data_IF_153220447352
#
_entry.id   IF_153220447352
#
_cell.length_a   1.000
_cell.length_b   1.000
_cell.length_c   1.000
_cell.angle_alpha   90.00
_cell.angle_beta   90.00
_cell.angle_gamma   90.00
#
_symmetry.space_group_name_H-M   'P 1'
#
loop_
_entity.id
_entity.type
_entity.pdbx_description
1 polymer ?
#
# COMPACT_ATOMS: atom_id res chain seq x y z
N UNK A 1 22.45 -19.03 -15.32
CA UNK A 1 23.42 -18.82 -16.45
C UNK A 1 23.25 -18.95 -17.99
N UNK A 2 22.35 -19.84 -18.16
CA UNK A 2 21.96 -19.96 -20.00
C UNK A 2 21.17 -19.46 -20.58
N UNK A 3 20.94 -18.40 -20.10
CA UNK A 3 19.93 -17.47 -20.84
C UNK A 3 20.30 -16.42 -21.17
N UNK A 4 21.00 -15.83 -21.19
CA UNK A 4 21.95 -14.89 -21.35
C UNK A 4 22.94 -15.34 -22.88
N UNK A 5 23.46 -16.33 -22.94
CA UNK A 5 24.24 -16.78 -24.05
C UNK A 5 23.08 -16.85 -25.28
N UNK A 6 21.73 -17.25 -24.95
CA UNK A 6 20.88 -17.11 -26.73
C UNK A 6 20.65 -16.19 -26.74
N UNK A 7 20.69 -15.06 -26.31
CA UNK A 7 20.12 -13.40 -26.81
C UNK A 7 21.53 -12.97 -27.22
N UNK A 8 23.04 -13.38 -27.01
CA UNK A 8 24.06 -12.97 -27.98
C UNK A 8 24.25 -13.77 -28.71
N UNK A 9 23.71 -14.90 -29.60
CA UNK A 9 23.81 -15.64 -30.36
C UNK A 9 22.97 -15.49 -31.44
N UNK A 10 21.11 -15.02 -30.93
CA UNK A 10 20.36 -14.27 -31.46
C UNK A 10 20.70 -12.89 -32.28
N UNK A 11 21.22 -12.17 -31.25
CA UNK A 11 21.50 -10.76 -31.71
C UNK A 11 22.66 -10.87 -33.17
N UNK A 12 23.53 -11.62 -32.90
CA UNK A 12 24.32 -12.20 -33.87
C UNK A 12 24.12 -12.25 -35.30
N UNK A 13 22.69 -13.14 -35.00
CA UNK A 13 22.35 -13.52 -36.44
C UNK A 13 21.44 -12.80 -37.35
N UNK A 14 20.99 -11.66 -36.24
CA UNK A 14 20.24 -10.76 -36.54
C UNK A 14 20.97 -9.05 -37.23
N UNK A 15 22.34 -9.48 -37.24
CA UNK A 15 23.48 -8.49 -37.55
C UNK A 15 23.32 -7.03 -36.67
N UNK A 16 22.91 -7.14 -35.25
CA UNK A 16 22.55 -6.24 -34.36
C UNK A 16 24.22 -5.14 -34.61
N UNK A 17 24.34 -3.78 -34.96
CA UNK A 17 25.07 -3.06 -34.73
C UNK A 17 25.70 -2.61 -33.37
N UNK A 18 24.95 -3.27 -32.30
CA UNK A 18 24.70 -2.75 -31.29
C UNK A 18 26.31 -3.23 -30.52
N UNK A 19 26.02 -4.10 -31.29
CA UNK A 19 26.95 -5.77 -30.58
C UNK A 19 28.43 -5.35 -31.18
N UNK A 20 28.69 -4.67 -32.04
CA UNK A 20 29.95 -4.55 -33.11
C UNK A 20 30.84 -3.37 -32.21
N UNK A 21 30.09 -2.11 -31.54
CA UNK A 21 30.68 -1.29 -30.68
C UNK A 21 30.76 -1.71 -29.56
N UNK A 22 31.74 -1.39 -29.10
CA UNK A 22 32.71 -2.11 -27.41
C UNK A 22 31.70 -0.69 -26.81
N UNK A 23 31.06 -0.94 -25.61
CA UNK A 23 30.25 0.32 -24.97
C UNK A 23 31.29 0.73 -24.18
N UNK A 24 31.77 2.06 -24.66
CA UNK A 24 32.63 3.10 -24.32
C UNK A 24 31.91 4.11 -23.48
N UNK A 25 32.16 4.00 -22.37
CA UNK A 25 31.45 5.37 -21.32
C UNK A 25 32.06 6.59 -22.14
N UNK A 26 31.16 7.38 -22.60
CA UNK A 26 31.88 8.78 -23.05
C UNK A 26 31.73 9.73 -22.24
N UNK A 27 31.68 9.29 -21.09
CA UNK A 27 31.57 10.65 -19.95
C UNK A 27 32.74 10.47 -18.87
N UNK A 28 34.09 10.75 -19.36
CA UNK A 28 34.79 10.64 -17.90
C UNK A 28 35.09 12.23 -17.59
N UNK A 29 35.42 12.04 -16.26
CA UNK A 29 35.89 13.32 -15.61
C UNK A 29 37.33 13.50 -15.79
N UNK A 30 37.58 14.54 -15.48
CA UNK A 30 39.12 14.99 -15.46
C UNK A 30 40.13 14.35 -14.36
N UNK A 31 41.22 13.97 -14.56
CA UNK A 31 41.57 13.44 -13.44
C UNK A 31 41.54 14.80 -12.41
N UNK A 32 41.43 13.90 -11.14
CA UNK A 32 41.35 14.91 -9.34
C UNK A 32 40.16 15.93 -9.58
N UNK A 33 39.03 15.37 -10.25
CA UNK A 33 37.94 16.67 -10.42
C UNK A 33 37.06 16.61 -8.95
N UNK A 34 37.19 14.82 -8.25
CA UNK A 34 36.19 14.66 -7.44
C UNK A 34 37.32 14.59 -6.09
N UNK A 35 38.91 14.85 -6.27
CA UNK A 35 39.71 14.88 -4.92
C UNK A 35 39.51 16.30 -4.95
N UNK A 36 39.38 17.07 -5.51
CA UNK A 36 38.93 19.29 -4.99
C UNK A 36 37.79 18.79 -4.58
N UNK A 37 36.83 18.48 -4.98
CA UNK A 37 35.12 18.35 -4.91
C UNK A 37 34.88 19.35 -3.52
N UNK A 38 35.41 18.34 -2.37
CA UNK A 38 35.29 18.68 -1.05
C UNK A 38 35.80 19.93 -0.61
N UNK A 39 36.98 20.44 -1.00
CA UNK A 39 37.28 21.68 -0.78
C UNK A 39 36.70 22.66 -1.72
N UNK A 40 36.44 22.45 -2.82
CA UNK A 40 35.94 23.71 -3.81
C UNK A 40 34.38 24.01 -2.99
N UNK A 41 33.99 22.95 -2.13
CA UNK A 41 32.47 23.17 -2.04
C UNK A 41 32.77 23.96 -0.44
N UNK A 42 33.07 23.43 0.56
CA UNK A 42 34.03 24.10 1.53
C UNK A 42 34.05 25.84 1.59
N UNK A 43 35.09 25.90 0.42
CA UNK A 43 35.11 27.70 0.17
C UNK A 43 33.97 28.17 -0.32
N UNK A 44 33.71 27.57 -1.20
CA UNK A 44 32.61 27.82 -1.68
C UNK A 44 30.91 28.12 0.12
N UNK A 45 30.65 27.75 0.51
CA UNK A 45 30.32 27.95 1.76
C UNK A 45 30.59 28.73 2.44
N UNK A 46 31.89 28.96 2.60
CA UNK A 46 32.86 30.23 3.30
C UNK A 46 32.18 31.57 2.96
N UNK A 47 32.42 31.20 1.68
CA UNK A 47 32.34 32.53 0.51
C UNK A 47 30.71 33.08 0.92
N UNK A 48 29.96 32.07 0.51
CA UNK A 48 28.96 32.30 1.28
C UNK A 48 28.00 32.80 2.20
N UNK A 49 28.77 32.80 3.14
CA UNK A 49 28.37 32.80 4.84
C UNK A 49 29.08 34.09 5.05
N UNK A 50 30.00 34.37 4.54
CA UNK A 50 30.80 35.54 4.53
C UNK A 50 29.82 36.81 3.85
N UNK A 51 28.33 36.80 3.45
CA UNK A 51 27.41 37.38 3.25
C UNK A 51 27.71 38.05 1.42
N UNK A 52 28.89 37.31 0.71
CA UNK A 52 28.88 37.52 -0.88
C UNK A 52 27.32 37.78 -1.96
N UNK A 53 26.84 38.24 -2.08
CA UNK A 53 25.62 37.84 -2.80
C UNK A 53 26.53 37.86 -3.90
N UNK A 54 26.47 36.68 -3.95
CA UNK A 54 27.07 35.83 -5.57
C UNK A 54 26.32 35.60 -6.52
N UNK A 55 26.20 35.97 -7.86
CA UNK A 55 26.02 35.78 -9.17
C UNK A 55 26.83 34.27 -9.59
N UNK A 56 25.62 33.22 -10.14
CA UNK A 56 26.31 31.76 -9.58
C UNK A 56 27.89 31.49 -10.80
N UNK A 57 28.94 31.84 -9.61
CA UNK A 57 30.34 31.26 -10.40
C UNK A 57 30.66 31.75 -11.29
N UNK A 58 31.68 32.70 -11.27
CA UNK A 58 32.50 32.97 -11.94
C UNK A 58 33.61 31.83 -13.42
N UNK A 59 34.01 30.35 -12.77
CA UNK A 59 34.25 29.74 -13.24
C UNK A 59 33.27 29.23 -14.67
N UNK A 60 31.57 29.20 -14.61
CA UNK A 60 30.63 29.02 -15.46
C UNK A 60 30.40 30.25 -16.52
N UNK A 61 31.05 31.68 -16.09
CA UNK A 61 30.66 32.62 -17.10
C UNK A 61 31.43 32.51 -18.03
N UNK A 62 32.34 31.89 -18.25
CA UNK A 62 33.03 31.33 -19.25
C UNK A 62 32.41 30.38 -20.41
N UNK A 63 31.86 29.39 -19.89
CA UNK A 63 31.00 28.91 -20.70
C UNK A 63 29.76 29.55 -21.38
N UNK A 64 29.67 29.17 -22.82
CA UNK A 64 28.46 29.90 -23.25
C UNK A 64 27.19 29.36 -22.63
N UNK A 65 26.16 30.29 -22.39
CA UNK A 65 24.74 30.24 -22.00
C UNK A 65 23.76 29.85 -23.34
N UNK A 66 24.37 28.89 -24.09
CA UNK A 66 23.96 28.17 -24.87
C UNK A 66 23.42 26.60 -24.68
N UNK A 67 22.46 26.33 -24.89
CA UNK A 67 22.70 24.50 -24.69
C UNK A 67 23.04 23.91 -25.69
N UNK A 68 23.73 22.93 -25.54
CA UNK A 68 24.85 22.04 -26.62
C UNK A 68 24.30 21.37 -27.18
N UNK A 69 22.92 21.03 -26.85
CA UNK A 69 22.01 20.04 -27.41
C UNK A 69 20.46 21.37 -28.03
N UNK A 70 20.72 21.41 -29.34
CA UNK A 70 19.98 22.51 -30.18
C UNK A 70 19.65 21.45 -31.68
N UNK A 71 18.25 21.48 -31.71
CA UNK A 71 17.59 20.44 -32.49
C UNK A 71 18.19 21.86 -33.86
N UNK A 72 18.29 21.10 -35.07
CA UNK A 72 18.67 21.64 -36.10
C UNK A 72 17.25 22.82 -36.76
N UNK A 73 17.25 24.06 -37.23
CA UNK A 73 16.72 24.83 -37.73
C UNK A 73 15.56 24.27 -38.66
N UNK A 74 14.33 24.29 -38.47
CA UNK A 74 12.83 23.82 -39.20
C UNK A 74 13.23 22.22 -38.84
N UNK A 75 13.89 21.19 -37.83
CA UNK A 75 14.06 19.74 -37.83
C UNK A 75 11.92 19.40 -37.74
N UNK A 76 11.35 20.29 -36.66
CA UNK A 76 10.04 19.93 -36.30
C UNK A 76 9.24 20.05 -37.40
N UNK A 77 9.13 21.03 -38.05
CA UNK A 77 8.44 21.58 -39.68
C UNK A 77 8.60 20.48 -40.74
N UNK A 78 10.12 20.25 -40.90
CA UNK A 78 10.66 19.35 -41.69
C UNK A 78 10.05 17.59 -41.37
N UNK A 79 10.07 17.72 -40.66
CA UNK A 79 9.77 16.19 -39.69
C UNK A 79 8.69 15.10 -40.06
N UNK A 80 7.30 15.77 -40.18
CA UNK A 80 6.15 14.84 -40.87
C UNK A 80 6.26 14.99 -42.09
N UNK A 81 6.82 15.85 -43.09
CA UNK A 81 6.80 15.74 -44.65
C UNK A 81 7.91 14.59 -44.25
N UNK A 82 9.26 14.20 -44.26
CA UNK A 82 10.46 13.49 -43.68
C UNK A 82 10.27 11.94 -43.36
N UNK A 83 8.96 12.20 -42.16
CA UNK A 83 7.77 10.78 -42.09
C UNK A 83 7.30 10.43 -43.10
N UNK A 84 6.55 11.12 -43.75
CA UNK A 84 5.46 10.81 -45.25
C UNK A 84 6.45 10.12 -46.23
N UNK A 85 7.20 10.83 -46.49
CA UNK A 85 8.25 10.52 -47.96
C UNK A 85 8.97 9.12 -47.38
N UNK A 86 9.57 8.96 -46.34
CA UNK A 86 9.60 7.71 -46.22
C UNK A 86 8.62 6.51 -45.72
N UNK A 87 7.58 6.51 -45.59
CA UNK A 87 6.30 5.81 -45.61
C UNK A 87 6.05 5.24 -46.67
N UNK A 88 6.59 6.55 -48.03
CA UNK A 88 5.76 6.54 -49.31
C UNK A 88 7.21 5.80 -49.77
N UNK A 89 8.11 6.05 -49.33
CA UNK A 89 9.70 5.11 -50.40
C UNK A 89 9.82 3.57 -49.47
N UNK A 90 8.85 3.51 -48.38
CA UNK A 90 8.95 1.89 -47.77
C UNK A 90 7.57 1.35 -48.67
N UNK A 91 6.85 1.91 -49.59
CA UNK A 91 5.70 1.41 -50.60
C UNK A 91 6.29 0.13 -51.41
N UNK A 92 7.24 -0.25 -51.35
CA UNK A 92 8.23 -1.92 -51.75
C UNK A 92 7.77 -2.59 -50.94
N UNK A 93 8.07 -2.37 -49.72
CA UNK A 93 7.81 -3.23 -48.19
C UNK A 93 6.46 -4.14 -48.35
N UNK A 94 6.35 -5.09 -48.19
CA UNK A 94 5.09 -5.72 -48.25
C UNK A 94 4.12 -5.60 -47.45
N UNK A 95 2.85 -4.97 -47.69
CA UNK A 95 1.71 -4.97 -47.13
C UNK A 95 1.37 -4.97 -45.35
N UNK A 96 0.56 -4.46 -44.53
CA UNK A 96 0.57 -5.09 -43.32
C UNK A 96 0.11 -6.11 -43.31
N UNK A 97 -0.86 -6.36 -44.20
CA UNK A 97 -1.20 -8.16 -44.65
C UNK A 97 -0.54 -8.85 -45.08
N UNK A 98 0.59 -8.91 -45.52
CA UNK A 98 1.85 -9.46 -45.86
C UNK A 98 3.12 -9.86 -44.78
N UNK A 99 3.29 -8.40 -44.50
CA UNK A 99 3.75 -8.54 -42.76
C UNK A 99 3.07 -9.11 -41.69
N UNK A 100 1.87 -9.09 -41.61
CA UNK A 100 1.47 -9.96 -40.46
C UNK A 100 0.96 -11.50 -40.92
N UNK A 101 1.17 -11.60 -42.47
CA UNK A 101 1.32 -12.78 -42.63
C UNK A 101 2.38 -13.95 -42.22
N UNK A 102 3.57 -13.13 -42.94
CA UNK A 102 5.45 -13.70 -42.33
C UNK A 102 5.25 -13.83 -40.82
N UNK A 103 4.96 -13.17 -40.30
CA UNK A 103 5.10 -12.61 -38.82
C UNK A 103 4.15 -13.86 -38.38
N UNK A 104 2.71 -13.65 -38.06
CA UNK A 104 1.71 -14.85 -37.71
C UNK A 104 0.70 -14.79 -38.50
N UNK A 105 0.85 -16.10 -39.44
CA UNK A 105 0.12 -16.47 -39.87
C UNK A 105 -1.17 -17.10 -39.22
N UNK A 106 -1.47 -16.93 -38.24
CA UNK A 106 -2.50 -17.69 -37.60
C UNK A 106 -3.16 -16.22 -37.19
N UNK A 107 -2.53 -15.30 -36.95
CA UNK A 107 -3.45 -13.65 -36.19
C UNK A 107 -3.90 -13.20 -37.77
N UNK A 108 -2.98 -13.16 -39.28
CA UNK A 108 -3.60 -12.37 -40.77
C UNK A 108 -5.05 -13.77 -40.83
N UNK A 109 -5.29 -14.60 -40.58
CA UNK A 109 -6.66 -15.14 -40.66
C UNK A 109 -7.92 -14.99 -39.97
N UNK A 110 -7.20 -14.30 -39.02
CA UNK A 110 -8.14 -14.44 -37.58
C UNK A 110 -9.09 -12.83 -38.03
N UNK A 111 -10.08 -13.17 -37.62
CA UNK A 111 -11.64 -11.86 -37.86
C UNK A 111 -11.18 -10.92 -37.11
N UNK A 112 -10.92 -9.60 -37.35
CA UNK A 112 -10.83 -8.75 -36.27
C UNK A 112 -12.09 -8.17 -35.74
N UNK A 113 -12.72 -9.47 -35.15
CA UNK A 113 -13.84 -9.15 -34.13
C UNK A 113 -13.69 -9.50 -32.92
N UNK A 114 -14.32 -8.43 -32.00
CA UNK A 114 -14.24 -8.73 -30.45
C UNK A 114 -14.86 -9.63 -30.36
N UNK A 115 -14.53 -10.82 -29.09
CA UNK A 115 -15.40 -11.73 -29.24
C UNK A 115 -15.97 -11.47 -28.36
N UNK A 116 -15.76 -10.92 -27.47
CA UNK A 116 -16.55 -10.03 -25.98
C UNK A 116 -17.34 -8.50 -26.34
N UNK A 117 -18.70 -8.82 -26.53
CA UNK A 117 -19.14 -7.49 -26.58
C UNK A 117 -20.62 -7.83 -25.89
N UNK A 118 -20.74 -6.49 -25.52
CA UNK A 118 -22.55 -6.70 -24.85
C UNK A 118 -23.48 -6.89 -25.27
N UNK A 119 -24.36 -7.24 -25.06
CA UNK A 119 -25.80 -7.02 -26.23
C UNK A 119 -25.87 -5.36 -26.35
N UNK A 120 -27.01 -5.40 -27.55
CA UNK A 120 -27.46 -4.16 -28.20
C UNK A 120 -28.78 -3.92 -26.67
N UNK A 121 -28.28 -2.47 -26.22
CA UNK A 121 -29.65 -2.04 -25.50
C UNK A 121 -29.20 -2.97 -23.86
N UNK A 122 -28.01 -3.56 -23.66
CA UNK A 122 -27.65 -3.51 -22.15
C UNK A 122 -27.43 -2.56 -20.97
N UNK A 123 -27.19 -1.55 -21.40
CA UNK A 123 -26.98 -0.14 -20.54
C UNK A 123 -28.36 0.21 -20.51
N UNK A 124 -28.82 0.68 -21.26
CA UNK A 124 -30.20 1.41 -21.93
C UNK A 124 -31.70 0.57 -20.92
N UNK A 125 -31.29 -1.03 -20.44
CA UNK A 125 -32.21 -1.84 -20.25
C UNK A 125 -32.08 -1.80 -18.44
N UNK A 126 -30.34 -1.67 -18.09
CA UNK A 126 -30.08 -2.02 -16.74
C UNK A 126 -30.72 -1.17 -15.99
N UNK A 127 -31.40 0.20 -16.10
CA UNK A 127 -31.98 0.47 -14.82
C UNK A 127 -33.44 0.24 -14.52
N UNK A 128 -33.94 -0.13 -15.82
CA UNK A 128 -35.30 -0.63 -15.48
C UNK A 128 -35.08 -2.34 -14.88
N UNK A 129 -34.12 -3.09 -15.17
CA UNK A 129 -34.05 -4.40 -14.86
C UNK A 129 -33.59 -3.93 -12.83
N UNK A 130 -32.68 -3.02 -12.73
CA UNK A 130 -32.64 -2.79 -11.39
C UNK A 130 -33.82 -2.10 -10.64
N UNK A 131 -34.89 -1.08 -11.43
CA UNK A 131 -36.02 -0.69 -10.72
C UNK A 131 -36.98 -1.80 -10.49
N UNK A 132 -37.21 -3.04 -11.36
CA UNK A 132 -38.37 -4.07 -11.22
C UNK A 132 -37.84 -4.86 -9.74
N UNK A 133 -36.49 -4.96 -9.44
CA UNK A 133 -36.31 -5.61 -7.99
C UNK A 133 -36.58 -4.86 -6.87
N UNK A 134 -37.24 -3.62 -6.77
CA UNK A 134 -37.57 -2.93 -5.49
C UNK A 134 -38.74 -3.26 -5.14
N UNK A 135 -40.03 -4.07 -6.21
CA UNK A 135 -40.84 -4.51 -5.59
C UNK A 135 -41.16 -5.70 -5.50
N UNK A 136 -39.93 -6.75 -4.87
CA UNK A 136 -40.19 -7.71 -4.11
C UNK A 136 -41.03 -7.86 -2.96
N UNK A 137 -41.55 -8.48 -2.91
CA UNK A 137 -42.36 -8.56 -0.92
C UNK A 137 -41.23 -8.90 -0.45
N UNK A 138 -40.75 -8.39 0.60
CA UNK A 138 -40.15 -8.74 1.45
C UNK A 138 -39.91 -9.87 1.88
N UNK A 139 -38.31 -10.41 1.53
CA UNK A 139 -37.86 -11.79 1.49
C UNK A 139 -38.48 -12.05 2.61
N UNK A 140 -38.65 -13.14 2.89
CA UNK A 140 -39.34 -14.09 4.38
C UNK A 140 -38.13 -14.29 5.35
N UNK A 141 -37.20 -13.94 6.31
CA UNK A 141 -36.12 -13.90 6.64
C UNK A 141 -36.84 -14.90 7.54
N UNK A 142 -35.63 -16.60 7.62
CA UNK A 142 -36.29 -17.41 8.49
C UNK A 142 -35.27 -17.41 8.73
N UNK A 143 -35.06 -17.54 10.20
CA UNK A 143 -33.84 -17.69 11.08
C UNK A 143 -33.09 -19.28 11.35
N UNK A 144 -31.83 -19.21 10.37
CA UNK A 144 -30.90 -20.10 10.23
C UNK A 144 -31.00 -21.16 11.54
N UNK A 145 -30.84 -20.52 13.17
CA UNK A 145 -30.73 -21.55 13.95
C UNK A 145 -31.90 -21.63 14.82
N UNK A 146 -32.90 -22.39 15.36
CA UNK A 146 -33.85 -22.48 16.34
C UNK A 146 -33.07 -22.45 17.97
N UNK A 147 -33.45 -21.48 18.32
CA UNK A 147 -33.21 -21.01 19.96
C UNK A 147 -33.16 -22.11 21.05
N UNK A 148 -33.69 -23.43 20.30
CA UNK A 148 -34.29 -24.12 21.44
C UNK A 148 -33.45 -24.90 22.51
N UNK A 149 -32.25 -24.83 22.42
CA UNK A 149 -30.68 -25.46 22.93
C UNK A 149 -30.38 -24.77 23.81
N UNK A 150 -30.77 -23.14 24.59
CA UNK A 150 -30.57 -22.23 25.43
C UNK A 150 -31.03 -22.56 26.65
N UNK A 151 -32.93 -23.23 26.11
CA UNK A 151 -33.73 -23.68 27.55
C UNK A 151 -32.55 -24.93 27.97
N UNK A 152 -31.83 -25.61 27.46
CA UNK A 152 -31.21 -27.27 28.39
C UNK A 152 -30.31 -26.29 28.79
N UNK A 153 -29.18 -25.75 28.55
CA UNK A 153 -28.36 -24.88 28.79
C UNK A 153 -28.56 -24.14 30.31
N UNK A 154 -29.61 -23.20 29.98
CA UNK A 154 -30.04 -22.95 31.37
C UNK A 154 -30.22 -24.11 32.76
N UNK A 155 -31.22 -25.22 32.00
CA UNK A 155 -31.43 -25.65 33.11
C UNK A 155 -29.93 -26.72 33.43
N UNK A 156 -28.84 -26.92 32.88
CA UNK A 156 -27.74 -27.79 33.00
C UNK A 156 -26.97 -26.67 34.00
N UNK A 157 -27.18 -25.23 33.68
CA UNK A 157 -26.26 -24.42 35.08
C UNK A 157 -27.10 -24.19 36.21
N UNK A 158 -28.34 -24.32 36.30
CA UNK A 158 -29.13 -24.58 37.35
C UNK A 158 -28.94 -25.56 38.10
N UNK A 159 -28.75 -26.90 37.73
CA UNK A 159 -28.64 -28.37 38.11
C UNK A 159 -26.96 -27.92 38.82
N UNK A 160 -25.99 -27.65 38.07
CA UNK A 160 -24.75 -27.34 37.66
C UNK A 160 -24.69 -26.18 39.48
N UNK A 161 -25.49 -25.96 39.96
CA UNK A 161 -25.37 -24.34 40.40
C UNK A 161 -25.67 -25.39 41.67
N UNK A 162 -27.18 -26.07 41.63
CA UNK A 162 -27.50 -26.68 42.96
C UNK A 162 -26.78 -27.63 43.43
N UNK A 163 -25.99 -28.67 42.50
CA UNK A 163 -25.03 -29.31 42.63
C UNK A 163 -23.65 -28.95 43.17
N UNK A 164 -23.35 -28.27 43.33
CA UNK A 164 -22.21 -27.09 43.51
C UNK A 164 -22.61 -27.00 44.68
N UNK A 165 -23.58 -26.00 44.94
CA UNK A 165 -23.43 -25.53 46.32
C UNK A 165 -24.20 -26.34 47.59
N UNK A 166 -24.90 -27.78 46.92
CA UNK A 166 -24.68 -28.89 47.88
C UNK A 166 -23.98 -29.49 48.06
N UNK A 167 -22.44 -29.62 47.31
CA UNK A 167 -21.35 -30.17 47.61
C UNK A 167 -20.69 -29.45 48.26
N UNK A 168 -20.72 -28.08 48.16
CA UNK A 168 -19.67 -27.40 49.32
C UNK A 168 -20.00 -27.32 50.64
N UNK A 169 -21.53 -27.22 50.81
CA UNK A 169 -21.89 -27.11 52.07
C UNK A 169 -21.51 -28.79 52.82
N UNK A 170 -21.56 -29.60 52.05
CA UNK A 170 -21.53 -31.11 52.76
C UNK A 170 -19.88 -31.34 53.04
N UNK A 171 -19.19 -30.65 51.78
CA UNK A 171 -17.40 -30.73 52.34
C UNK A 171 -17.02 -29.33 53.27
N UNK A 172 -17.81 -28.70 53.75
CA UNK A 172 -17.25 -27.70 54.91
C UNK A 172 -17.71 -28.61 56.24
N UNK A 173 -16.16 -28.98 56.21
CA UNK A 173 -15.51 -29.44 57.21
C UNK A 173 -14.19 -28.84 57.31
N UNK A 174 -13.67 -27.65 58.61
CA UNK A 174 -12.86 -26.81 59.24
C UNK A 174 -12.34 -25.91 57.84
N UNK A 175 -12.34 -24.80 57.56
CA UNK A 175 -11.60 -23.66 58.19
C UNK A 175 -11.96 -22.68 57.68
N UNK A 176 -11.78 -20.95 58.56
CA UNK A 176 -11.36 -19.78 58.22
C UNK A 176 -11.42 -19.34 56.74
N UNK A 177 -12.38 -18.27 56.77
CA UNK A 177 -12.26 -17.53 55.89
C UNK A 177 -10.61 -16.39 55.96
N UNK A 178 -10.01 -16.41 54.71
CA UNK A 178 -8.67 -15.01 54.39
C UNK A 178 -7.90 -15.85 53.74
N UNK A 179 -8.08 -15.26 51.92
CA UNK A 179 -6.95 -16.46 50.97
C UNK A 179 -5.41 -15.41 51.37
N UNK A 180 -4.84 -16.02 52.01
CA UNK A 180 -3.45 -16.07 51.78
C UNK A 180 -2.62 -16.16 50.54
N UNK A 181 -3.15 -16.82 49.29
CA UNK A 181 -2.19 -17.06 48.00
C UNK A 181 -2.72 -15.72 47.40
N UNK A 182 -3.41 -14.58 47.12
CA UNK A 182 -3.27 -13.84 46.51
C UNK A 182 -2.26 -13.08 46.57
N UNK A 183 -2.04 -12.39 48.15
CA UNK A 183 -0.57 -11.04 48.86
C UNK A 183 0.71 -12.45 48.46
N UNK A 184 0.64 -13.45 49.13
CA UNK A 184 2.11 -14.37 48.80
C UNK A 184 2.13 -14.06 47.12
N UNK A 185 1.59 -14.21 46.60
CA UNK A 185 1.63 -14.30 44.70
C UNK A 185 2.45 -12.34 44.39
N UNK A 186 1.97 -11.55 44.42
CA UNK A 186 2.15 -10.38 44.29
C UNK A 186 3.96 -10.20 45.01
N UNK A 187 4.33 -10.45 46.13
CA UNK A 187 4.94 -10.55 46.92
C UNK A 187 6.03 -11.08 46.19
N UNK A 188 5.73 -12.01 45.82
CA UNK A 188 7.16 -12.53 44.78
C UNK A 188 7.31 -11.94 43.47
N UNK A 189 6.07 -11.47 42.72
CA UNK A 189 6.10 -11.41 41.51
C UNK A 189 7.26 -10.22 41.33
N UNK A 190 6.62 -9.32 42.67
CA UNK A 190 7.57 -7.62 42.73
C UNK A 190 8.81 -8.06 43.07
N UNK A 191 8.76 -8.83 43.57
CA UNK A 191 11.06 -9.60 44.40
C UNK A 191 11.99 -9.94 43.16
N UNK A 192 10.96 -10.61 41.88
CA UNK A 192 11.89 -10.94 40.95
C UNK A 192 11.67 -9.84 39.88
N UNK A 193 11.73 -8.90 40.11
CA UNK A 193 11.91 -7.50 38.78
C UNK A 193 13.28 -7.26 39.73
N UNK A 194 13.73 -6.61 37.92
CA UNK A 194 15.11 -5.50 38.38
C UNK A 194 14.53 -4.37 39.07
N UNK A 195 16.07 -3.82 39.47
CA UNK A 195 15.83 -2.49 40.34
C UNK A 195 15.12 -1.17 39.67
N UNK A 196 15.15 -1.47 38.27
CA UNK A 196 14.87 -0.33 37.35
C UNK A 196 13.56 -0.50 37.04
N UNK A 197 13.17 -1.97 37.14
CA UNK A 197 11.59 -2.19 36.93
C UNK A 197 10.83 -1.90 38.28
N UNK A 198 11.18 -2.05 39.46
CA UNK A 198 10.59 -1.82 40.69
C UNK A 198 10.57 -0.27 40.90
N UNK A 199 11.27 0.14 40.60
CA UNK A 199 11.52 1.69 40.25
C UNK A 199 10.49 2.72 39.52
N UNK A 200 10.10 2.01 37.97
CA UNK A 200 8.79 2.27 37.12
C UNK A 200 7.63 1.96 37.90
N UNK A 201 7.48 0.81 38.81
CA UNK A 201 6.41 0.70 39.34
C UNK A 201 5.98 1.41 40.07
N UNK A 202 7.26 1.73 41.20
CA UNK A 202 7.12 3.08 42.47
C UNK A 202 6.77 4.06 41.73
N UNK A 203 7.47 4.74 40.78
CA UNK A 203 6.71 5.94 40.26
C UNK A 203 5.13 6.11 39.44
N UNK A 204 4.88 4.97 39.06
CA UNK A 204 3.72 4.50 38.58
C UNK A 204 2.44 4.67 39.79
N UNK A 205 2.98 4.03 40.93
CA UNK A 205 2.12 4.05 41.80
C UNK A 205 1.83 5.54 42.47
N UNK A 206 2.97 6.31 42.73
CA UNK A 206 2.95 7.79 43.33
C UNK A 206 2.28 8.53 42.11
N UNK A 207 2.20 8.20 40.78
CA UNK A 207 1.41 9.50 40.12
C UNK A 207 0.05 8.77 40.53
N UNK A 208 -0.26 8.10 40.85
CA UNK A 208 -1.95 8.01 42.01
C UNK A 208 -2.42 7.08 40.33
N UNK A 209 -2.03 6.51 39.67
CA UNK A 209 -2.83 5.37 38.28
C UNK A 209 -2.58 4.09 39.25
N UNK A 210 -3.61 3.62 39.96
CA UNK A 210 -3.89 2.62 40.89
C UNK A 210 -4.57 1.71 39.95
N UNK A 211 -5.05 1.63 38.28
CA UNK A 211 -5.25 0.61 37.86
C UNK A 211 -6.81 0.95 37.49
N UNK A 212 -7.53 1.83 38.84
CA UNK A 212 -8.92 2.09 38.38
C UNK A 212 -9.61 3.05 37.52
N UNK A 213 -8.44 3.77 37.06
CA UNK A 213 -8.62 4.36 35.73
C UNK A 213 -9.31 4.13 34.64
N UNK A 214 -10.69 3.70 33.78
CA UNK A 214 -11.10 3.17 33.17
C UNK A 214 -11.57 4.39 31.87
N UNK A 215 -11.37 4.42 31.01
CA UNK A 215 -11.76 5.40 29.86
C UNK A 215 -13.43 5.42 30.01
N UNK A 216 -13.81 6.17 29.95
CA UNK A 216 -15.15 6.51 29.51
C UNK A 216 -15.88 6.10 28.63
N UNK A 217 -16.00 5.17 27.70
CA UNK A 217 -16.68 5.97 26.33
C UNK A 217 -18.00 5.80 26.91
N UNK A 218 -18.70 7.34 26.94
CA UNK A 218 -19.71 7.56 27.28
C UNK A 218 -20.13 7.47 25.50
N UNK A 219 -21.56 6.38 25.17
CA UNK A 219 -21.95 6.50 24.30
C UNK A 219 -22.73 7.10 23.84
N UNK A 220 -23.12 8.32 23.76
CA UNK A 220 -23.88 9.54 24.08
C UNK A 220 -23.05 10.52 22.98
N UNK A 221 -22.59 10.33 22.05
CA UNK A 221 -21.85 11.55 20.88
C UNK A 221 -23.41 11.64 19.76
N UNK A 222 -23.54 13.14 20.17
CA UNK A 222 -24.68 13.75 19.34
C UNK A 222 -24.23 13.30 17.77
N UNK A 223 -25.05 13.42 17.24
CA UNK A 223 -24.72 12.80 15.71
C UNK A 223 -24.62 14.37 14.98
N UNK A 224 -24.77 15.13 15.29
CA UNK A 224 -24.68 16.51 14.98
C UNK A 224 -23.14 16.77 15.29
N UNK A 225 -22.59 16.46 16.30
CA UNK A 225 -21.62 16.75 16.73
C UNK A 225 -19.94 15.70 15.41
N UNK A 226 -20.88 14.55 15.50
CA UNK A 226 -19.61 13.67 14.35
C UNK A 226 -19.94 14.35 12.94
N UNK A 227 -21.17 14.85 12.64
CA UNK A 227 -21.11 15.43 11.02
C UNK A 227 -20.69 16.98 10.97
N UNK A 228 -20.14 17.31 12.31
CA UNK A 228 -19.30 18.91 11.96
C UNK A 228 -17.81 18.33 12.20
N UNK A 229 -17.71 17.14 12.52
CA UNK A 229 -16.27 17.34 12.93
C UNK A 229 -15.43 16.52 11.21
N UNK A 230 -16.59 15.73 10.67
CA UNK A 230 -16.55 14.99 9.36
C UNK A 230 -16.80 16.32 7.95
N UNK A 231 -16.97 16.79 8.40
CA UNK A 231 -17.51 17.94 7.80
C UNK A 231 -16.22 18.82 6.85
N UNK A 232 -15.27 18.57 7.22
CA UNK A 232 -13.62 18.96 6.14
C UNK A 232 -13.22 17.42 6.07
N UNK A 233 -13.57 16.23 6.29
CA UNK A 233 -13.25 15.30 5.29
C UNK A 233 -14.13 14.66 4.40
N UNK A 234 -13.26 14.12 3.10
CA UNK A 234 -14.03 14.15 1.44
C UNK A 234 -14.72 12.37 2.29
N UNK A 235 -15.59 12.04 1.27
CA UNK A 235 -16.20 10.60 1.50
C UNK A 235 -15.35 9.56 0.93
N UNK A 236 -14.08 10.59 0.31
CA UNK A 236 -13.33 9.48 -0.47
C UNK A 236 -12.23 8.90 0.80
N UNK A 237 -11.75 9.91 1.35
CA UNK A 237 -10.92 9.81 2.56
C UNK A 237 -11.46 8.76 3.34
N UNK A 238 -12.50 8.74 4.04
CA UNK A 238 -13.34 8.05 4.71
C UNK A 238 -13.04 6.65 4.36
N UNK A 239 -13.26 6.42 3.09
CA UNK A 239 -13.61 5.04 2.53
C UNK A 239 -12.31 4.77 2.16
N UNK A 240 -11.26 5.36 1.94
CA UNK A 240 -9.73 5.02 2.04
C UNK A 240 -9.37 4.33 3.59
N UNK A 241 -9.74 5.66 4.70
CA UNK A 241 -9.52 5.09 5.67
C UNK A 241 -10.12 3.58 6.08
N UNK A 242 -11.46 3.60 5.52
CA UNK A 242 -12.04 2.31 5.86
C UNK A 242 -11.17 0.58 4.96
N UNK A 243 -10.65 1.06 4.22
CA UNK A 243 -10.04 0.22 3.87
C UNK A 243 -8.06 -0.27 4.28
N UNK A 244 -7.67 0.80 4.48
CA UNK A 244 -6.54 0.92 5.31
C UNK A 244 -6.71 -0.15 6.78
N UNK A 245 -7.62 0.62 7.28
CA UNK A 245 -7.94 -0.21 8.76
C UNK A 245 -8.62 -1.35 8.75
N UNK A 246 -8.94 -2.07 7.60
CA UNK A 246 -9.48 -3.32 7.64
C UNK A 246 -8.13 -3.89 7.31
N UNK A 247 -7.23 -3.79 6.07
CA UNK A 247 -6.03 -4.36 6.24
C UNK A 247 -5.55 -4.58 7.37
N UNK A 248 -5.32 -3.77 8.26
CA UNK A 248 -4.72 -3.66 9.68
C UNK A 248 -5.21 -4.49 10.39
N UNK A 249 -6.83 -5.01 10.81
CA UNK A 249 -7.41 -5.86 11.47
C UNK A 249 -7.11 -7.01 11.20
N UNK A 250 -6.94 -7.54 9.76
CA UNK A 250 -6.24 -8.91 9.30
C UNK A 250 -4.50 -9.14 9.82
N UNK A 251 -4.01 -8.16 10.27
CA UNK A 251 -2.78 -8.12 10.18
C UNK A 251 -2.65 -8.65 12.00
N UNK A 252 -3.85 -7.87 12.89
CA UNK A 252 -3.80 -7.94 14.18
C UNK A 252 -4.32 -9.57 14.89
N UNK A 253 -5.27 -10.01 13.60
CA UNK A 253 -5.51 -11.62 13.85
C UNK A 253 -5.17 -12.70 13.52
N UNK A 254 -3.68 -12.45 13.28
CA UNK A 254 -2.89 -13.43 12.48
C UNK A 254 -1.68 -13.57 13.43
N UNK A 255 -1.71 -13.05 14.78
CA UNK A 255 -0.34 -13.93 15.91
C UNK A 255 -1.16 -13.98 16.93
#
# INVERSE_FOLDING_TARGET
MKAQENIVEELKVLNCKILQSKPVNPFTVPEDYFKNFATLILQKIKESEAGIKEEPSSALSHFPKTMPYAVPENYFATLPGKIMNRIYEEQDEPTVEEELQSIAPVLSKMDKTMPYAVPEGYFENLSQRISTNENKPATKVIPLFKRKWVHYAAAAVITGVVFLSGYLIINKNNSNTGSPNVMAKITKDVKNMNPEQQDDLMDFIDAGLTGNESARIDNKTDETEIKDLLKGISEKDLQNFGKESADIQGVLLVN
#
